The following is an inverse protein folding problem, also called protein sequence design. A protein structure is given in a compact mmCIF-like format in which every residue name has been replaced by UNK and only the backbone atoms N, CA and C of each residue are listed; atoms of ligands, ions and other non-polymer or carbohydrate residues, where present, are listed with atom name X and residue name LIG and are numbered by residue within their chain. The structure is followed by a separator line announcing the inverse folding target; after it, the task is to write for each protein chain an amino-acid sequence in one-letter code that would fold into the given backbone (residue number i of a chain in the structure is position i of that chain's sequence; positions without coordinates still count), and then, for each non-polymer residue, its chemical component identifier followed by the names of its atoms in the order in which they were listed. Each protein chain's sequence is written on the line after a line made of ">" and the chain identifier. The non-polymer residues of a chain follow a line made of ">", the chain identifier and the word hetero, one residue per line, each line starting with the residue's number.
data_IF_024250063095
#
_entry.id   IF_024250063095
#
_cell.length_a   1.000
_cell.length_b   1.000
_cell.length_c   1.000
_cell.angle_alpha   90.00
_cell.angle_beta   90.00
_cell.angle_gamma   90.00
#
_symmetry.space_group_name_H-M   'P 1'
#
loop_
_entity.id
_entity.type
_entity.pdbx_description
1 polymer ?
#
# COMPACT_ATOMS: atom_id res chain seq x y z
N UNK A 1 8.72 -11.71 27.69
CA UNK A 1 8.29 -10.81 27.22
C UNK A 1 8.76 -10.36 25.98
N UNK A 2 9.07 -10.93 24.84
CA UNK A 2 9.25 -10.34 23.55
C UNK A 2 9.14 -11.84 22.59
N UNK A 3 8.44 -12.15 21.79
CA UNK A 3 7.66 -12.61 20.46
C UNK A 3 6.91 -11.98 20.43
N UNK A 4 7.25 -10.83 19.51
CA UNK A 4 6.07 -9.98 18.66
C UNK A 4 7.04 -9.43 17.36
N UNK A 5 8.05 -10.67 16.89
CA UNK A 5 8.49 -10.09 15.85
C UNK A 5 8.78 -10.84 14.22
N UNK A 6 7.44 -11.94 14.61
CA UNK A 6 6.30 -12.30 13.23
C UNK A 6 6.50 -11.00 12.25
N UNK A 7 7.10 -10.76 11.90
CA UNK A 7 6.87 -10.19 10.35
C UNK A 7 5.57 -10.77 9.46
N UNK A 8 4.02 -10.09 10.20
CA UNK A 8 3.02 -10.44 8.88
C UNK A 8 3.57 -10.20 7.74
N UNK A 9 4.30 -10.70 6.55
CA UNK A 9 4.56 -10.05 5.77
C UNK A 9 3.35 -9.25 5.03
N UNK A 10 1.99 -9.64 5.22
CA UNK A 10 0.93 -8.83 4.77
C UNK A 10 0.68 -7.60 5.48
N UNK A 11 1.05 -7.48 7.04
CA UNK A 11 0.91 -6.26 7.75
C UNK A 11 2.03 -4.99 7.09
N UNK A 12 3.42 -5.85 6.51
CA UNK A 12 4.23 -4.67 5.62
C UNK A 12 3.45 -4.26 4.50
N UNK A 13 3.05 -4.88 3.86
CA UNK A 13 1.98 -4.52 2.44
C UNK A 13 0.51 -3.91 2.75
N UNK A 14 0.10 -4.48 3.97
CA UNK A 14 -0.93 -3.35 4.17
C UNK A 14 -0.79 -1.91 4.56
N UNK A 15 0.80 -1.54 5.52
CA UNK A 15 1.50 -0.25 5.39
C UNK A 15 1.86 0.28 4.32
N UNK A 16 2.68 -0.49 3.45
CA UNK A 16 3.15 0.19 1.96
C UNK A 16 1.36 0.77 1.12
N UNK A 17 0.45 -0.34 1.39
CA UNK A 17 -0.83 0.44 0.42
C UNK A 17 -0.98 1.38 1.05
N UNK A 18 -1.15 1.78 2.39
CA UNK A 18 -1.51 2.96 3.32
C UNK A 18 -0.85 4.09 2.82
N UNK A 19 0.45 4.08 3.04
CA UNK A 19 1.33 4.95 2.12
C UNK A 19 1.35 5.46 0.85
N UNK A 20 1.47 4.76 -0.02
CA UNK A 20 0.57 5.25 -1.45
C UNK A 20 -0.57 5.50 -1.73
N UNK A 21 -1.94 5.08 -1.10
CA UNK A 21 -3.16 6.20 -0.84
C UNK A 21 -2.40 7.33 -0.28
N UNK A 22 -1.71 7.74 0.88
CA UNK A 22 -1.81 8.86 1.29
C UNK A 22 -1.06 9.90 0.59
N UNK A 23 -0.11 9.19 -0.20
CA UNK A 23 0.54 10.33 -0.96
C UNK A 23 -0.34 10.26 -2.60
N UNK A 24 -1.07 9.66 -3.10
CA UNK A 24 -1.70 9.44 -3.90
C UNK A 24 -2.67 10.86 -3.49
N UNK A 25 -3.54 10.92 -2.53
CA UNK A 25 -4.69 11.88 -1.81
C UNK A 25 -4.01 13.22 -1.61
N UNK A 26 -2.61 13.03 -1.24
CA UNK A 26 -1.71 14.46 -1.41
C UNK A 26 -1.74 14.95 -2.51
N UNK A 27 -1.34 14.04 -3.63
CA UNK A 27 -1.07 14.21 -5.18
C UNK A 27 -2.27 15.05 -5.92
N UNK A 28 -3.50 13.99 -5.84
CA UNK A 28 -5.02 14.54 -5.52
C UNK A 28 -5.10 16.38 -5.40
N UNK A 29 -5.10 16.25 -4.34
CA UNK A 29 -5.17 17.50 -3.56
C UNK A 29 -3.98 18.69 -4.38
N UNK A 30 -3.14 18.34 -4.40
CA UNK A 30 -1.92 19.20 -5.15
C UNK A 30 -2.55 19.55 -6.64
N UNK A 31 -3.43 18.37 -7.29
CA UNK A 31 -3.74 18.82 -8.68
C UNK A 31 -2.67 18.26 -9.58
N UNK A 32 -1.46 17.01 -9.33
CA UNK A 32 -0.90 16.37 -9.54
C UNK A 32 -1.49 14.69 -9.79
N UNK A 33 -2.25 15.01 -11.29
CA UNK A 33 -2.88 14.01 -11.88
C UNK A 33 -1.81 12.89 -11.98
N UNK A 34 -0.83 13.21 -12.74
CA UNK A 34 0.47 11.98 -13.56
C UNK A 34 0.45 11.25 -12.15
N UNK A 35 0.93 12.21 -11.11
CA UNK A 35 1.68 11.47 -9.97
C UNK A 35 0.63 10.77 -9.19
N UNK A 36 -0.60 11.23 -9.34
CA UNK A 36 -1.63 10.48 -8.87
C UNK A 36 -2.07 9.55 -9.43
N UNK A 37 -2.11 9.22 -10.75
CA UNK A 37 -2.27 7.47 -11.60
C UNK A 37 -1.49 6.89 -10.98
N UNK A 38 0.11 7.04 -11.31
CA UNK A 38 1.31 6.43 -10.92
C UNK A 38 1.35 5.73 -9.41
N UNK A 39 0.88 6.57 -8.36
CA UNK A 39 0.89 5.97 -7.24
C UNK A 39 -0.64 5.62 -6.65
N UNK A 40 -1.97 5.46 -7.46
CA UNK A 40 -2.61 5.04 -7.46
C UNK A 40 -2.78 2.86 -8.07
N UNK A 41 -2.22 3.38 -8.90
CA UNK A 41 -1.31 1.76 -9.64
C UNK A 41 -0.38 1.05 -9.24
N UNK A 42 0.07 1.71 -8.41
CA UNK A 42 1.01 1.19 -7.79
C UNK A 42 0.72 0.39 -6.34
N UNK A 43 -0.76 1.15 -5.79
CA UNK A 43 -1.35 0.59 -4.90
C UNK A 43 -1.90 -0.32 -5.04
N UNK A 44 -2.76 -0.39 -6.02
CA UNK A 44 -3.22 -1.64 -6.89
C UNK A 44 -2.74 -2.78 -7.11
N UNK A 45 -0.78 -2.30 -7.44
CA UNK A 45 -0.49 -3.68 -7.43
C UNK A 45 0.08 -4.39 -5.64
N UNK A 46 0.31 -3.35 -4.85
CA UNK A 46 0.01 -3.60 -3.64
C UNK A 46 -0.73 -4.48 -2.94
N UNK A 47 -1.90 -3.88 -3.28
CA UNK A 47 -3.46 -4.77 -2.97
C UNK A 47 -3.34 -6.09 -3.27
N UNK A 48 -2.91 -6.30 -4.67
CA UNK A 48 -3.45 -7.33 -6.02
C UNK A 48 -2.29 -8.47 -4.69
N UNK A 49 -1.10 -8.27 -4.22
CA UNK A 49 -0.04 -8.69 -3.27
C UNK A 49 -0.41 -9.56 -1.95
N UNK A 50 -1.38 -8.25 -1.76
CA UNK A 50 -2.04 -8.74 -0.40
C UNK A 50 -3.00 -9.85 -0.20
N UNK A 51 -4.07 -9.55 -1.57
CA UNK A 51 -5.34 -10.72 -1.62
C UNK A 51 -4.24 -12.12 -1.75
N UNK A 52 -3.40 -12.04 -2.56
CA UNK A 52 -2.86 -13.79 -3.16
C UNK A 52 -2.24 -14.05 -1.66
N UNK A 53 -1.80 -12.88 -1.50
CA UNK A 53 -0.99 -13.59 0.34
C UNK A 53 -2.07 -14.06 1.43
N UNK A 54 -3.31 -13.30 1.40
CA UNK A 54 -4.32 -13.82 1.73
C UNK A 54 -5.22 -14.64 1.54
N UNK A 55 -5.06 -15.04 0.44
CA UNK A 55 -6.00 -16.15 -0.35
C UNK A 55 -5.50 -17.77 -0.35
N UNK A 56 -4.15 -17.89 0.09
CA UNK A 56 -3.09 -19.00 0.66
C UNK A 56 -3.37 -19.29 2.37
#
# INVERSE_FOLDING_TARGET
>A
MFSFLKSDPIKKLDKEYGELLEKAMQAQRGGDIRLYSELTEKAEAVKAKIDEARSV
#
